data_IF_345990054320
#
_entry.id   IF_345990054320
#
_cell.length_a   1.000
_cell.length_b   1.000
_cell.length_c   1.000
_cell.angle_alpha   90.00
_cell.angle_beta   90.00
_cell.angle_gamma   90.00
#
_symmetry.space_group_name_H-M   'P 1'
#
loop_
_entity.id
_entity.type
_entity.pdbx_description
1 polymer ?
#
# COMPACT_ATOMS: atom_id res chain seq x y z
N UNK A 1 9.94 -6.36 0.66
CA UNK A 1 8.89 -6.50 -0.23
C UNK A 1 8.47 -7.41 -1.25
N UNK A 2 6.99 -8.04 -1.23
CA UNK A 2 6.42 -9.35 -1.94
C UNK A 2 7.17 -9.37 -2.81
N UNK A 3 7.25 -10.79 -3.99
CA UNK A 3 7.00 -10.94 -5.19
C UNK A 3 5.96 -10.21 -5.44
N UNK A 4 4.99 -10.45 -5.09
CA UNK A 4 3.50 -10.24 -5.62
C UNK A 4 3.27 -8.39 -6.00
N UNK A 5 3.95 -7.58 -4.58
CA UNK A 5 4.08 -6.51 -4.48
C UNK A 5 4.70 -5.54 -5.80
N UNK A 6 6.30 -6.80 -6.08
CA UNK A 6 7.19 -6.16 -7.13
C UNK A 6 6.30 -5.96 -8.36
N UNK A 7 5.49 -7.30 -8.83
CA UNK A 7 4.86 -7.47 -10.00
C UNK A 7 3.22 -6.38 -10.24
N UNK A 8 2.60 -5.96 -8.75
CA UNK A 8 1.81 -4.99 -9.18
C UNK A 8 2.47 -3.90 -9.29
N UNK A 9 3.78 -3.38 -8.48
CA UNK A 9 4.45 -1.90 -8.79
C UNK A 9 4.58 -1.65 -10.55
N UNK A 10 5.00 -2.82 -11.17
CA UNK A 10 5.48 -2.69 -12.40
C UNK A 10 4.08 -2.84 -13.64
N UNK A 11 2.94 -3.35 -12.43
CA UNK A 11 1.68 -3.10 -13.88
C UNK A 11 1.34 -1.58 -13.46
N UNK A 12 1.23 -1.03 -12.46
CA UNK A 12 0.91 0.35 -12.50
C UNK A 12 1.90 0.70 -13.49
N UNK A 13 3.22 0.42 -13.07
CA UNK A 13 4.11 1.26 -13.96
C UNK A 13 3.39 1.73 -15.29
N UNK A 14 2.86 0.50 -16.15
CA UNK A 14 2.58 -0.09 -17.42
C UNK A 14 1.84 0.75 -18.06
N UNK A 15 0.88 1.04 -16.71
CA UNK A 15 -0.43 1.79 -16.87
C UNK A 15 -0.22 3.44 -16.91
N UNK A 16 0.64 3.59 -17.03
CA UNK A 16 1.47 5.21 -16.53
C UNK A 16 0.97 5.81 -15.31
N UNK A 17 0.74 5.14 -14.23
CA UNK A 17 0.77 5.68 -12.94
C UNK A 17 1.91 6.69 -12.61
N UNK A 18 1.73 7.88 -12.03
CA UNK A 18 2.35 8.58 -11.34
C UNK A 18 3.17 7.51 -10.11
N UNK A 19 4.03 7.26 -10.10
CA UNK A 19 5.09 6.10 -9.56
C UNK A 19 5.76 7.06 -8.06
N UNK A 20 6.36 8.53 -8.43
CA UNK A 20 6.47 9.45 -7.04
C UNK A 20 5.58 9.36 -6.48
N UNK A 21 3.92 9.20 -6.32
CA UNK A 21 3.16 9.44 -5.30
C UNK A 21 3.01 7.67 -4.23
N UNK A 22 3.10 6.87 -4.86
CA UNK A 22 3.66 5.46 -4.46
C UNK A 22 4.85 6.05 -3.73
N UNK A 23 5.72 6.52 -3.97
CA UNK A 23 7.09 6.50 -3.43
C UNK A 23 7.20 7.44 -2.23
N UNK A 24 6.01 8.45 -2.17
CA UNK A 24 6.00 9.45 -1.46
C UNK A 24 4.89 8.61 0.22
N UNK A 25 4.30 8.16 -0.36
CA UNK A 25 3.56 7.46 0.34
C UNK A 25 4.56 6.15 1.16
N UNK A 26 5.22 5.58 0.77
CA UNK A 26 6.57 4.47 1.41
C UNK A 26 6.88 5.28 2.03
N UNK A 27 7.36 6.44 2.08
CA UNK A 27 8.86 7.09 2.52
C UNK A 27 8.11 7.73 4.03
N UNK A 28 6.61 7.92 3.77
CA UNK A 28 5.99 8.64 4.66
C UNK A 28 5.69 7.60 5.93
N UNK A 29 5.58 6.26 5.64
CA UNK A 29 5.60 5.11 6.54
C UNK A 29 6.42 4.64 7.29
N UNK A 30 7.55 4.68 6.64
CA UNK A 30 8.63 4.10 6.43
C UNK A 30 10.04 5.22 7.60
N UNK A 31 9.31 6.44 7.45
CA UNK A 31 9.89 7.35 8.21
C UNK A 31 8.67 7.58 9.58
N UNK A 32 7.95 7.97 9.27
CA UNK A 32 7.01 7.76 10.76
C UNK A 32 5.87 6.67 11.24
N UNK A 33 5.76 5.79 10.75
CA UNK A 33 4.73 4.60 10.62
C UNK A 33 3.11 5.08 10.37
N UNK A 34 2.97 6.04 10.03
CA UNK A 34 1.75 6.07 9.74
C UNK A 34 1.49 7.18 8.23
N UNK A 35 0.00 6.96 8.23
CA UNK A 35 0.02 8.28 6.67
C UNK A 35 -0.85 9.51 7.37
N UNK A 36 -1.18 10.57 6.61
CA UNK A 36 -2.00 11.62 6.64
C UNK A 36 -3.47 11.14 6.56
N UNK A 37 -4.08 11.40 7.18
CA UNK A 37 -5.47 11.67 6.56
C UNK A 37 -6.29 11.74 5.39
N UNK A 38 -5.54 12.70 4.24
CA UNK A 38 -5.88 12.51 3.15
C UNK A 38 -5.29 11.06 2.03
N UNK A 39 -4.68 10.15 2.82
CA UNK A 39 -4.60 8.87 2.86
C UNK A 39 -5.42 7.94 3.08
N UNK A 40 -6.50 8.42 3.71
CA UNK A 40 -7.38 7.33 4.20
C UNK A 40 -6.85 6.08 4.76
N UNK A 41 -5.62 5.57 5.43
CA UNK A 41 -5.25 4.69 6.56
C UNK A 41 -6.30 4.09 6.87
N UNK A 42 -6.32 2.90 6.94
CA UNK A 42 -7.34 1.73 7.69
C UNK A 42 -6.67 0.57 7.33
N UNK A 43 -7.30 -0.30 9.08
CA UNK A 43 -6.95 -1.56 8.75
C UNK A 43 -8.04 -2.54 8.38
N UNK A 44 -7.50 -3.74 7.19
CA UNK A 44 -8.49 -4.31 6.80
C UNK A 44 -8.97 -5.24 8.00
N UNK A 45 -10.41 -6.12 7.45
CA UNK A 45 -10.73 -6.41 8.43
C UNK A 45 -10.91 -8.43 8.22
N UNK A 46 -11.26 -9.13 8.88
CA UNK A 46 -11.34 -10.40 8.33
C UNK A 46 -9.92 -10.99 8.08
N UNK A 47 -10.01 -12.03 7.28
CA UNK A 47 -8.54 -12.60 6.70
C UNK A 47 -7.49 -11.60 6.59
N UNK A 48 -7.72 -10.50 6.41
CA UNK A 48 -6.71 -9.10 6.52
C UNK A 48 -6.23 -8.89 7.72
N UNK A 49 -6.58 -9.35 8.78
CA UNK A 49 -6.65 -8.80 10.13
C UNK A 49 -5.13 -7.99 10.61
N UNK A 50 -3.97 -8.28 10.03
CA UNK A 50 -2.60 -7.38 9.70
C UNK A 50 -2.34 -7.01 9.12
N UNK A 51 -3.55 -6.29 8.39
CA UNK A 51 -2.84 -5.74 6.92
C UNK A 51 -3.85 -4.32 7.02
N UNK A 52 -2.96 -3.34 6.74
CA UNK A 52 -3.40 -2.17 6.67
C UNK A 52 -4.06 -1.59 4.53
N UNK A 53 -4.71 -0.46 4.34
CA UNK A 53 -4.58 0.02 3.59
C UNK A 53 -4.93 1.15 2.84
N UNK A 54 -4.55 2.10 2.17
CA UNK A 54 -4.58 3.62 2.02
C UNK A 54 -5.12 3.88 0.39
N UNK A 55 -5.47 4.79 0.45
CA UNK A 55 -5.96 5.49 -0.94
C UNK A 55 -4.56 6.43 -1.29
N UNK A 56 -3.79 6.13 -2.67
CA UNK A 56 -2.46 6.60 -3.04
C UNK A 56 -3.65 7.60 -3.93
N UNK A 57 -4.11 7.43 -4.80
CA UNK A 57 -4.95 8.39 -5.40
C UNK A 57 -6.20 7.57 -6.32
N UNK A 58 -7.27 8.37 -6.34
CA UNK A 58 -8.72 7.54 -6.33
C UNK A 58 -8.81 5.83 -6.20
N UNK A 59 -8.95 5.16 -6.90
CA UNK A 59 -9.10 4.05 -6.84
C UNK A 59 -7.76 3.30 -7.19
N UNK A 60 -6.55 4.43 -6.76
CA UNK A 60 -5.14 3.44 -6.46
C UNK A 60 -5.12 3.25 -5.13
N UNK A 61 -4.58 1.90 -4.30
CA UNK A 61 -4.69 1.27 -3.35
C UNK A 61 -2.86 0.98 -3.18
N UNK A 62 -3.30 1.17 -1.88
CA UNK A 62 -1.56 0.21 -1.74
C UNK A 62 -1.91 -0.19 -0.07
N UNK A 63 -1.37 -1.69 -0.15
CA UNK A 63 -1.35 -2.46 1.24
C UNK A 63 -0.59 -3.13 2.03
N UNK A 64 -0.39 -2.85 3.24
CA UNK A 64 0.87 -3.56 3.89
C UNK A 64 0.63 -4.01 5.25
N UNK A 65 1.82 -4.61 5.43
CA UNK A 65 1.25 -5.25 6.65
C UNK A 65 2.29 -4.59 7.78
N UNK A 66 2.01 -3.80 8.93
CA UNK A 66 2.86 -3.47 9.98
C UNK A 66 2.77 -4.10 11.33
N UNK A 67 4.04 -4.30 11.78
CA UNK A 67 4.40 -4.33 13.34
C UNK A 67 4.77 -3.23 13.95
N UNK A 68 3.95 -2.62 14.81
CA UNK A 68 4.36 -1.94 15.42
C UNK A 68 5.21 -2.15 16.44
N UNK A 69 5.62 -3.35 17.12
CA UNK A 69 5.95 -3.55 18.17
C UNK A 69 7.62 -4.29 17.85
N UNK A 70 7.88 -4.61 16.14
CA UNK A 70 9.04 -5.00 15.72
C UNK A 70 9.49 -4.08 14.74
N UNK A 71 8.36 -2.73 14.62
CA UNK A 71 8.65 -1.52 13.68
C UNK A 71 9.14 -2.10 12.60
N UNK A 72 8.11 -3.36 12.12
CA UNK A 72 8.66 -3.73 10.67
C UNK A 72 7.28 -3.36 9.57
N UNK A 73 7.59 -2.98 8.61
CA UNK A 73 6.76 -2.59 7.02
C UNK A 73 6.80 -3.74 6.13
N UNK A 74 5.97 -4.17 5.43
CA UNK A 74 5.70 -5.35 4.62
C UNK A 74 4.69 -4.87 3.36
N UNK A 75 5.26 -4.30 2.12
CA UNK A 75 4.37 -4.35 1.54
C UNK A 75 3.75 -5.35 0.52
N UNK A 76 2.42 -5.47 0.01
CA UNK A 76 1.93 -6.95 -0.10
C UNK A 76 1.15 -6.20 -1.15
N UNK A 77 0.71 -5.28 -1.60
CA UNK A 77 -0.16 -5.03 -2.75
C UNK A 77 -0.07 -3.88 -3.17
N UNK A 78 -0.25 -3.64 -4.72
CA UNK A 78 -0.84 -1.77 -5.18
C UNK A 78 -1.73 -2.46 -6.21
N UNK A 79 -2.66 -0.91 -6.54
CA UNK A 79 -3.08 -1.54 -7.76
C UNK A 79 -4.92 -0.77 -7.48
N UNK A 80 -5.92 -1.27 -8.16
CA UNK A 80 -7.17 -0.86 -8.09
C UNK A 80 -8.19 -2.01 -7.18
N UNK A 81 -8.85 -1.94 -6.67
CA UNK A 81 -9.85 -2.76 -5.85
C UNK A 81 -9.86 -3.83 -6.92
N UNK A 82 -10.32 -3.87 -8.41
CA UNK A 82 -10.28 -5.33 -8.55
C UNK A 82 -9.06 -5.80 -9.25
N UNK A 83 -8.28 -5.23 -9.01
CA UNK A 83 -6.45 -5.70 -9.00
C UNK A 83 -6.28 -6.66 -7.70
N UNK A 84 -6.78 -6.05 -6.53
CA UNK A 84 -6.38 -6.80 -5.38
C UNK A 84 -7.43 -7.55 -4.89
N UNK A 85 -8.49 -7.30 -5.13
CA UNK A 85 -9.86 -8.27 -4.94
C UNK A 85 -10.70 -8.57 -5.61
N UNK A 86 -10.30 -8.83 -6.70
CA UNK A 86 -10.75 -9.27 -7.68
C UNK A 86 -12.51 -8.48 -8.07
#
# INVERSE_FOLDING_TARGET
>A
MTKTFRKDTERCQKRGYNMELLKTAIRLLEAQGSLPPSYRPHKLSGNYDSSWECHIKGDWLLIWEQNDSELTLLFTGTGTHSDLFG
#
